data_IF_786296733389
#
_entry.id   IF_786296733389
#
_cell.length_a   1.000
_cell.length_b   1.000
_cell.length_c   1.000
_cell.angle_alpha   90.00
_cell.angle_beta   90.00
_cell.angle_gamma   90.00
#
_symmetry.space_group_name_H-M   'P 1'
#
loop_
_entity.id
_entity.type
_entity.pdbx_description
1 polymer ?
#
# COMPACT_ATOMS: atom_id res chain seq x y z
N UNK A 1 9.67 14.40 -1.13
CA UNK A 1 8.43 15.00 -0.47
C UNK A 1 6.90 14.46 -0.87
N UNK A 2 6.77 13.45 -0.38
CA UNK A 2 5.29 13.13 -0.52
C UNK A 2 3.72 13.66 -0.11
N UNK A 3 3.76 14.82 -0.30
CA UNK A 3 2.25 15.26 0.67
C UNK A 3 1.41 14.35 0.22
N UNK A 4 1.05 13.32 1.50
CA UNK A 4 -0.68 12.50 1.67
C UNK A 4 -1.20 13.63 2.07
N UNK A 5 -1.70 14.99 1.66
CA UNK A 5 -2.36 15.32 3.10
C UNK A 5 -3.72 15.95 2.50
N UNK A 6 -4.47 14.27 1.81
CA UNK A 6 -5.66 14.13 1.45
C UNK A 6 -5.92 13.09 2.61
N UNK A 7 -6.18 13.53 4.05
CA UNK A 7 -6.56 12.97 4.94
C UNK A 7 -7.76 11.87 4.51
N UNK A 8 -7.99 10.81 4.88
CA UNK A 8 -8.94 9.87 4.93
C UNK A 8 -9.69 11.02 5.84
N UNK A 9 -11.19 10.77 6.25
CA UNK A 9 -11.75 11.70 6.74
C UNK A 9 -12.09 10.75 7.90
N UNK A 10 -11.85 9.49 8.30
CA UNK A 10 -11.86 8.70 9.65
C UNK A 10 -10.30 8.56 9.81
N UNK A 11 -9.17 9.37 9.47
CA UNK A 11 -7.88 8.77 10.51
C UNK A 11 -7.57 7.75 10.22
N UNK A 12 -7.53 7.34 8.67
CA UNK A 12 -6.95 5.94 8.38
C UNK A 12 -5.67 6.00 7.29
N UNK A 13 -5.14 5.70 7.61
CA UNK A 13 -3.31 5.66 6.32
C UNK A 13 -3.14 4.31 5.69
N UNK A 14 -2.91 4.54 4.50
CA UNK A 14 -1.87 3.53 3.99
C UNK A 14 -0.90 3.60 3.53
N UNK A 15 0.43 3.93 3.75
CA UNK A 15 1.98 3.80 3.27
C UNK A 15 2.61 3.12 2.72
N UNK A 16 2.82 3.22 1.22
CA UNK A 16 4.11 2.22 0.83
C UNK A 16 5.09 3.03 0.51
N UNK A 17 6.18 2.74 1.10
CA UNK A 17 7.43 2.74 1.36
C UNK A 17 8.44 1.13 0.35
N UNK A 18 8.75 1.93 -0.65
CA UNK A 18 9.77 0.68 -1.16
C UNK A 18 11.25 0.98 -0.51
N UNK A 19 11.77 0.10 -0.15
CA UNK A 19 13.44 -0.18 0.29
C UNK A 19 13.80 -0.96 -0.34
N UNK A 20 15.33 -0.32 -1.24
CA UNK A 20 16.07 -0.35 -1.95
C UNK A 20 17.40 -1.20 -1.03
N UNK A 21 17.00 -2.63 -1.41
CA UNK A 21 18.50 -3.96 -0.98
C UNK A 21 20.40 -2.78 -1.45
N UNK A 22 20.67 -2.95 -0.56
CA UNK A 22 22.07 -2.77 -0.90
C UNK A 22 22.65 -3.60 -1.99
N UNK A 23 23.03 -3.67 -2.61
CA UNK A 23 24.10 -3.90 -3.68
C UNK A 23 25.09 -4.78 -3.40
N UNK A 24 25.41 -5.26 -4.38
CA UNK A 24 26.80 -6.83 -4.38
C UNK A 24 28.13 -5.72 -3.70
N UNK A 25 28.53 -6.29 -3.23
CA UNK A 25 30.06 -5.71 -2.20
C UNK A 25 31.68 -5.98 -3.25
N UNK A 26 32.21 -4.98 -3.37
CA UNK A 26 33.63 -5.27 -4.22
C UNK A 26 34.25 -5.47 -2.25
N UNK A 27 35.35 -6.43 -2.37
CA UNK A 27 36.14 -7.36 -1.65
C UNK A 27 36.95 -7.33 -2.41
N UNK A 28 38.73 -7.13 -1.35
CA UNK A 28 39.88 -7.74 -1.92
C UNK A 28 40.13 -9.52 -1.16
N UNK A 29 40.44 -10.20 -2.26
CA UNK A 29 40.36 -11.53 -2.26
C UNK A 29 41.57 -12.06 -2.11
N UNK A 30 43.07 -12.44 -1.31
CA UNK A 30 44.00 -12.34 -1.58
C UNK A 30 44.41 -13.95 -2.25
N UNK A 31 45.35 -13.61 -3.27
CA UNK A 31 45.62 -15.14 -4.13
C UNK A 31 47.29 -15.10 -3.67
N UNK A 32 47.57 -15.52 -2.70
CA UNK A 32 49.11 -15.48 -2.74
C UNK A 32 49.07 -14.30 -1.76
N UNK A 33 50.38 -12.79 -2.70
CA UNK A 33 50.74 -12.36 -2.28
C UNK A 33 49.84 -11.03 -3.22
N UNK A 34 49.32 -11.47 -4.01
CA UNK A 34 48.34 -10.53 -4.35
C UNK A 34 46.94 -10.26 -4.11
N UNK A 35 46.64 -9.22 -4.13
CA UNK A 35 45.21 -9.10 -3.71
C UNK A 35 44.49 -8.88 -4.96
N UNK A 36 43.41 -9.09 -5.07
CA UNK A 36 42.81 -9.22 -6.31
C UNK A 36 41.26 -8.62 -5.81
N UNK A 37 40.46 -7.56 -6.54
CA UNK A 37 38.89 -7.25 -6.35
C UNK A 37 38.42 -7.78 -6.56
N UNK A 38 37.46 -8.39 -6.22
CA UNK A 38 36.58 -9.38 -6.06
C UNK A 38 34.76 -8.66 -5.63
N UNK A 39 34.01 -9.01 -7.18
CA UNK A 39 32.73 -8.44 -7.01
C UNK A 39 32.20 -9.91 -6.21
N UNK A 40 31.33 -10.17 -5.17
CA UNK A 40 30.03 -10.41 -4.62
C UNK A 40 29.12 -9.73 -4.45
N UNK A 41 28.30 -10.50 -5.35
CA UNK A 41 26.44 -9.83 -5.72
C UNK A 41 25.70 -10.41 -4.52
N UNK A 42 24.80 -9.45 -4.09
CA UNK A 42 24.18 -10.11 -3.21
C UNK A 42 23.09 -10.73 -3.57
N UNK A 43 22.81 -11.76 -3.32
CA UNK A 43 21.31 -12.75 -3.61
C UNK A 43 19.94 -12.50 -3.05
N UNK A 44 19.17 -12.40 -3.66
CA UNK A 44 17.86 -11.85 -3.31
C UNK A 44 17.09 -10.70 -3.98
N UNK A 45 15.91 -10.01 -3.71
CA UNK A 45 15.20 -8.95 -4.16
C UNK A 45 15.98 -7.65 -3.95
N UNK A 46 16.41 -6.86 -5.23
CA UNK A 46 16.58 -5.60 -5.11
C UNK A 46 15.72 -4.72 -4.42
N UNK A 47 14.58 -4.89 -4.53
CA UNK A 47 13.50 -4.12 -3.70
C UNK A 47 12.82 -5.27 -2.29
N UNK A 48 12.83 -4.36 -1.30
CA UNK A 48 11.51 -5.21 -0.73
C UNK A 48 10.84 -4.25 0.15
N UNK A 49 9.26 -4.66 -0.10
CA UNK A 49 8.09 -3.79 0.62
C UNK A 49 7.96 -4.14 2.03
N UNK A 50 8.22 -3.63 3.17
CA UNK A 50 7.90 -3.62 4.23
C UNK A 50 6.47 -3.46 4.50
N UNK A 51 6.13 -4.70 5.34
CA UNK A 51 4.43 -5.27 5.58
C UNK A 51 3.33 -3.62 5.67
N UNK A 52 2.55 -3.14 5.18
CA UNK A 52 1.54 -2.28 5.42
C UNK A 52 0.83 -2.18 6.48
N UNK A 53 0.97 -1.16 7.31
CA UNK A 53 -0.06 -1.11 8.62
C UNK A 53 -1.16 -0.07 8.30
N UNK A 54 -2.57 -0.85 8.29
CA UNK A 54 -3.68 -0.18 8.38
C UNK A 54 -4.23 -0.04 9.84
N UNK A 55 -4.35 1.47 10.15
CA UNK A 55 -4.48 1.97 11.57
C UNK A 55 -6.16 2.49 11.13
N UNK A 56 -6.96 1.96 12.21
CA UNK A 56 -8.71 2.52 12.31
C UNK A 56 -8.60 2.89 13.09
N UNK A 57 -9.32 3.88 13.21
CA UNK A 57 -10.01 4.66 14.73
C UNK A 57 -11.42 4.33 15.32
N UNK A 58 -11.48 3.54 15.78
CA UNK A 58 -12.53 2.62 16.54
C UNK A 58 -14.14 3.94 17.24
N UNK A 59 -12.87 4.30 17.70
CA UNK A 59 -13.71 5.46 18.02
C UNK A 59 -15.16 6.19 17.90
N UNK A 60 -14.90 6.33 16.70
CA UNK A 60 -15.64 7.30 15.32
C UNK A 60 -17.16 6.01 14.71
N UNK A 61 -16.44 5.13 15.13
CA UNK A 61 -17.25 3.74 14.80
C UNK A 61 -18.53 3.88 15.85
N UNK A 62 -18.10 3.61 17.10
CA UNK A 62 -18.77 3.52 18.25
C UNK A 62 -19.81 4.45 18.85
N UNK A 63 -19.70 5.75 17.95
CA UNK A 63 -20.49 6.95 18.06
C UNK A 63 -21.53 6.70 17.39
N UNK A 64 -21.54 5.88 16.43
CA UNK A 64 -22.64 5.23 15.50
C UNK A 64 -23.68 3.76 16.12
N UNK A 65 -24.93 4.22 15.86
CA UNK A 65 -26.14 3.19 15.93
C UNK A 65 -25.90 1.61 15.94
N UNK A 66 -25.77 0.88 16.97
CA UNK A 66 -25.42 -0.54 16.84
C UNK A 66 -25.45 -1.05 15.51
N UNK A 67 -26.71 -1.38 14.82
CA UNK A 67 -27.02 -1.83 13.89
C UNK A 67 -25.71 -1.41 12.40
N UNK A 68 -25.09 -0.04 12.68
CA UNK A 68 -24.03 0.30 11.51
C UNK A 68 -22.75 0.34 11.64
N UNK A 69 -22.43 0.22 12.80
CA UNK A 69 -21.03 -0.01 13.00
C UNK A 69 -20.49 -1.22 12.49
N UNK A 70 -21.08 -2.31 12.46
CA UNK A 70 -20.01 -3.45 11.66
C UNK A 70 -19.93 -3.17 10.38
N UNK A 71 -21.01 -2.42 9.43
CA UNK A 71 -20.83 -1.96 8.08
C UNK A 71 -20.02 -1.53 7.85
N UNK A 72 -20.12 0.01 8.77
CA UNK A 72 -19.23 1.00 8.66
C UNK A 72 -17.60 0.75 9.02
N UNK A 73 -17.48 -0.15 10.08
CA UNK A 73 -15.94 -0.62 9.86
C UNK A 73 -15.51 -1.25 8.80
N UNK A 74 -16.65 -2.53 8.31
CA UNK A 74 -16.04 -3.20 7.12
C UNK A 74 -15.77 -2.45 6.25
N UNK A 75 -16.37 -1.18 5.32
CA UNK A 75 -16.43 -0.07 4.76
C UNK A 75 -15.56 0.51 4.83
N UNK A 76 -14.68 0.96 5.83
CA UNK A 76 -13.66 1.52 6.48
C UNK A 76 -12.12 0.77 6.25
N UNK A 77 -12.29 -0.34 6.37
CA UNK A 77 -11.40 -1.67 6.04
C UNK A 77 -11.41 -1.83 4.83
N UNK A 78 -12.35 -1.38 4.09
CA UNK A 78 -12.34 -1.84 2.27
C UNK A 78 -11.83 -0.59 2.10
N UNK A 79 -12.27 0.29 1.70
CA UNK A 79 -11.41 1.25 1.93
C UNK A 79 -9.82 1.53 1.83
N UNK A 80 -9.38 1.36 3.11
CA UNK A 80 -8.05 1.19 3.44
C UNK A 80 -7.31 0.18 2.48
N UNK A 81 -7.92 -1.29 2.81
CA UNK A 81 -7.57 -1.98 1.47
C UNK A 81 -7.63 -1.64 0.21
N UNK A 82 -8.51 -0.92 -0.18
CA UNK A 82 -8.10 -0.61 -2.13
C UNK A 82 -7.17 0.45 -1.98
N UNK A 83 -6.54 1.71 -1.08
CA UNK A 83 -5.36 1.88 -0.82
C UNK A 83 -4.10 0.95 -1.15
N UNK A 84 -3.67 0.06 0.00
CA UNK A 84 -3.24 -0.80 0.47
C UNK A 84 -2.66 -1.18 -1.28
N UNK A 85 -3.94 -1.85 -1.93
CA UNK A 85 -3.74 -3.10 -3.17
C UNK A 85 -3.52 -1.37 -4.41
N UNK A 86 -3.51 -0.47 -3.75
CA UNK A 86 -3.10 0.24 -5.30
C UNK A 86 -3.96 1.50 -5.71
N UNK A 87 -5.04 1.39 -5.38
CA UNK A 87 -5.86 2.83 -5.59
C UNK A 87 -5.22 3.96 -4.78
N UNK A 88 -4.47 4.67 -5.40
CA UNK A 88 -4.01 5.61 -4.40
C UNK A 88 -4.77 7.18 -4.44
N UNK A 89 -5.94 7.11 -4.80
CA UNK A 89 -6.61 8.02 -5.54
C UNK A 89 -8.52 8.27 -4.72
N UNK A 90 -8.66 9.51 -4.40
CA UNK A 90 -9.99 9.47 -3.87
C UNK A 90 -11.20 9.38 -5.45
N UNK A 91 -12.32 8.43 -4.93
CA UNK A 91 -13.77 8.80 -6.17
C UNK A 91 -14.35 10.12 -5.81
N UNK A 92 -14.25 10.34 -6.97
CA UNK A 92 -15.31 12.13 -6.53
C UNK A 92 -16.77 11.77 -6.52
N UNK A 93 -17.31 10.45 -6.48
CA UNK A 93 -18.73 10.03 -5.93
C UNK A 93 -18.95 9.46 -5.25
N UNK A 94 -19.93 9.98 -4.25
CA UNK A 94 -20.26 9.45 -2.71
C UNK A 94 -20.63 7.89 -2.12
N UNK A 95 -21.06 7.08 -3.42
CA UNK A 95 -21.41 6.06 -3.18
C UNK A 95 -20.32 5.11 -3.59
N UNK A 96 -19.44 5.30 -4.41
CA UNK A 96 -17.79 4.89 -4.55
C UNK A 96 -17.75 4.48 -3.03
N UNK A 97 -17.12 3.27 -3.16
CA UNK A 97 -16.11 2.89 -1.39
C UNK A 97 -14.38 3.26 -1.77
N UNK A 98 -14.04 3.98 -2.79
CA UNK A 98 -12.62 4.92 -2.64
C UNK A 98 -13.34 6.45 -2.59
N UNK A 99 -14.63 6.88 -2.21
CA UNK A 99 -14.84 8.47 -1.78
C UNK A 99 -14.35 8.70 -0.44
N UNK A 100 -13.75 9.73 -0.59
CA UNK A 100 -13.06 10.17 0.65
C UNK A 100 -13.84 9.92 1.80
N UNK A 101 -15.52 10.04 2.06
CA UNK A 101 -15.85 9.98 3.72
C UNK A 101 -16.54 8.71 3.36
N UNK A 102 -16.09 7.71 4.00
CA UNK A 102 -16.92 6.08 3.72
C UNK A 102 -17.78 6.12 5.06
N UNK A 103 -18.84 5.71 4.25
CA UNK A 103 -20.57 5.36 5.26
C UNK A 103 -20.99 3.88 5.42
N UNK A 104 -22.09 3.58 5.80
CA UNK A 104 -22.40 2.13 5.62
C UNK A 104 -23.30 2.55 3.95
N UNK A 105 -23.43 2.91 3.35
CA UNK A 105 -23.73 3.61 2.62
C UNK A 105 -23.05 3.00 0.61
N UNK A 106 -21.47 3.55 1.26
CA UNK A 106 -20.55 2.66 0.45
C UNK A 106 -20.56 1.34 0.28
N UNK A 107 -20.20 1.43 -1.85
CA UNK A 107 -20.29 0.06 -1.99
C UNK A 107 -19.17 0.16 -3.22
N UNK A 108 -18.76 -1.18 -3.31
CA UNK A 108 -17.87 -1.13 -3.95
C UNK A 108 -18.12 -0.87 -5.82
N UNK A 109 -17.13 0.17 -6.92
CA UNK A 109 -18.27 0.22 -7.71
C UNK A 109 -17.81 -0.58 -8.85
N UNK A 110 -18.69 -0.34 -10.30
CA UNK A 110 -17.58 -0.63 -11.31
C UNK A 110 -16.04 0.20 -11.61
N UNK A 111 -16.28 1.08 -10.83
CA UNK A 111 -15.08 2.33 -11.34
C UNK A 111 -13.63 1.77 -10.35
N UNK A 112 -14.06 1.43 -9.19
CA UNK A 112 -13.14 0.61 -8.19
C UNK A 112 -12.88 -0.40 -8.79
N UNK A 113 -13.74 -1.61 -9.37
CA UNK A 113 -13.20 -2.95 -10.14
C UNK A 113 -12.54 -2.80 -11.57
N UNK A 114 -12.62 -1.67 -12.47
CA UNK A 114 -11.96 -1.95 -13.38
C UNK A 114 -11.20 -1.35 -13.12
N UNK A 115 -10.48 -0.13 -12.13
CA UNK A 115 -9.61 0.35 -12.02
C UNK A 115 -8.81 -0.90 -11.39
N UNK A 116 -8.93 -1.73 -10.74
CA UNK A 116 -8.26 -3.24 -10.13
C UNK A 116 -7.72 -3.68 -10.77
N UNK A 117 -8.54 -4.15 -11.74
CA UNK A 117 -8.62 -5.27 -12.91
C UNK A 117 -7.37 -4.87 -14.00
N UNK A 118 -7.14 -3.20 -14.32
CA UNK A 118 -6.32 -2.65 -15.27
C UNK A 118 -4.99 -2.85 -14.07
N UNK A 119 -4.89 -2.13 -13.18
CA UNK A 119 -3.74 -2.25 -12.10
C UNK A 119 -2.99 -3.67 -12.07
N UNK A 120 -3.67 -4.91 -11.38
CA UNK A 120 -3.24 -6.24 -11.68
C UNK A 120 -3.29 -6.96 -12.72
N UNK A 121 -3.90 -6.26 -13.79
CA UNK A 121 -3.84 -6.79 -15.40
C UNK A 121 -2.49 -6.64 -16.41
N UNK A 122 -2.12 -5.67 -15.85
CA UNK A 122 -1.05 -5.09 -16.50
C UNK A 122 0.41 -6.36 -16.35
N UNK A 123 0.81 -6.20 -16.88
CA UNK A 123 2.74 -6.96 -17.46
C UNK A 123 3.58 -6.26 -16.29
N UNK A 124 3.75 -7.00 -15.54
CA UNK A 124 5.22 -6.23 -14.29
C UNK A 124 6.27 -5.90 -14.95
N UNK A 125 6.81 -4.94 -15.50
CA UNK A 125 7.93 -4.11 -15.36
C UNK A 125 8.78 -4.29 -14.76
N UNK A 126 8.64 -4.23 -13.40
CA UNK A 126 9.76 -4.39 -11.99
C UNK A 126 9.74 -5.62 -11.57
N UNK A 127 10.33 -6.80 -12.01
CA UNK A 127 10.25 -7.96 -10.93
C UNK A 127 11.02 -7.43 -9.59
N UNK A 128 10.12 -7.88 -8.49
CA UNK A 128 9.99 -8.01 -7.29
C UNK A 128 11.34 -9.03 -6.92
#
# INVERSE_FOLDING_TARGET
>A
MSTDTDNCALGAHTVTKWQKNAGGKMTLVGFGSIPLPVYIPRMGPKYTVPAQVIEVNVDLIDQKVQDYRFTLLKNIVTHELGHALGLLGHSGEKSDMMYTVTDENSRISDRDINTLEKLYGMKIDIPL
#
